data_IF_715005313112
#
_entry.id   IF_715005313112
#
_cell.length_a   1.000
_cell.length_b   1.000
_cell.length_c   1.000
_cell.angle_alpha   90.00
_cell.angle_beta   90.00
_cell.angle_gamma   90.00
#
_symmetry.space_group_name_H-M   'P 1'
#
loop_
_entity.id
_entity.type
_entity.pdbx_description
1 polymer ?
#
# COMPACT_ATOMS: atom_id res chain seq x y z
N UNK A 1 12.77 6.90 -17.95
CA UNK A 1 13.30 7.58 -18.22
C UNK A 1 14.37 7.99 -17.39
N UNK A 2 13.67 9.38 -16.80
CA UNK A 2 14.86 9.84 -15.84
C UNK A 2 15.43 9.75 -14.49
N UNK A 3 14.40 8.49 -13.78
CA UNK A 3 14.93 7.46 -12.78
C UNK A 3 16.68 7.01 -13.09
N UNK A 4 16.70 6.33 -14.68
CA UNK A 4 17.78 5.57 -14.73
C UNK A 4 18.96 6.49 -15.10
N UNK A 5 18.24 7.50 -15.47
CA UNK A 5 19.34 8.74 -16.20
C UNK A 5 20.16 9.29 -14.71
N UNK A 6 18.46 9.52 -13.72
CA UNK A 6 19.49 9.88 -12.40
C UNK A 6 20.88 8.97 -11.57
N UNK A 7 20.43 8.02 -11.80
CA UNK A 7 21.12 6.62 -11.12
C UNK A 7 22.34 7.06 -11.53
N UNK A 8 22.86 6.91 -13.42
CA UNK A 8 23.65 6.81 -14.14
C UNK A 8 24.79 8.03 -13.59
N UNK A 9 23.89 9.21 -13.08
CA UNK A 9 24.05 10.32 -12.72
C UNK A 9 25.23 10.34 -11.50
N UNK A 10 24.27 9.23 -10.36
CA UNK A 10 24.68 9.00 -9.27
C UNK A 10 24.05 10.08 -8.14
N UNK A 11 22.93 10.87 -8.62
CA UNK A 11 22.32 11.65 -8.06
C UNK A 11 20.87 11.09 -7.67
N UNK A 12 20.14 11.74 -5.93
CA UNK A 12 18.16 11.24 -5.99
C UNK A 12 18.12 11.65 -6.73
N UNK A 13 16.94 10.63 -6.94
CA UNK A 13 15.50 11.13 -7.83
C UNK A 13 14.17 11.07 -7.10
N UNK A 14 13.54 11.79 -7.03
CA UNK A 14 12.17 11.97 -6.60
C UNK A 14 11.13 11.83 -7.81
N UNK A 15 9.87 10.88 -7.58
CA UNK A 15 8.68 10.72 -8.35
C UNK A 15 7.34 11.17 -7.71
N UNK A 16 6.71 10.12 -8.48
CA UNK A 16 5.51 10.23 -8.04
C UNK A 16 5.00 8.41 -8.62
N UNK A 17 3.99 7.93 -7.97
CA UNK A 17 3.08 6.90 -7.88
C UNK A 17 1.56 6.51 -7.86
N UNK A 18 0.97 5.65 -8.43
CA UNK A 18 -0.60 6.03 -7.63
C UNK A 18 -1.36 6.66 -8.08
N UNK A 19 -0.64 7.66 -9.51
CA UNK A 19 -1.23 8.74 -9.49
C UNK A 19 -2.40 7.81 -10.91
N UNK A 20 -3.80 8.73 -11.02
CA UNK A 20 -5.28 8.71 -11.68
C UNK A 20 -6.39 9.83 -11.75
N UNK A 21 -6.64 9.75 -13.19
CA UNK A 21 -7.42 10.93 -13.46
C UNK A 21 -8.98 10.56 -12.61
N UNK A 22 -8.81 8.85 -12.73
CA UNK A 22 -10.44 8.76 -11.88
C UNK A 22 -10.95 9.60 -10.52
N UNK A 23 -12.32 9.80 -10.49
CA UNK A 23 -12.70 10.17 -9.96
C UNK A 23 -13.45 9.32 -8.44
N UNK A 24 -13.77 8.03 -8.87
CA UNK A 24 -13.98 7.04 -7.75
C UNK A 24 -12.82 5.82 -7.86
N UNK A 25 -12.65 4.98 -7.06
CA UNK A 25 -11.51 4.19 -6.49
C UNK A 25 -12.11 2.53 -7.05
N UNK A 26 -12.32 3.22 -8.51
CA UNK A 26 -13.17 2.11 -9.53
C UNK A 26 -11.63 1.22 -10.34
N UNK A 27 -12.06 0.35 -11.59
CA UNK A 27 -10.99 -0.02 -12.27
C UNK A 27 -10.03 0.67 -12.77
N UNK A 28 -10.53 2.08 -13.21
CA UNK A 28 -9.26 2.92 -13.80
C UNK A 28 -8.43 3.23 -12.89
N UNK A 29 -8.95 3.63 -11.70
CA UNK A 29 -8.06 3.77 -10.68
C UNK A 29 -7.05 3.05 -10.48
N UNK A 30 -8.07 1.61 -10.16
CA UNK A 30 -6.88 0.74 -9.46
C UNK A 30 -5.68 0.29 -10.83
N UNK A 31 -5.80 0.41 -12.40
CA UNK A 31 -5.04 0.22 -12.93
C UNK A 31 -3.96 1.22 -13.43
N UNK A 32 -4.55 2.60 -13.18
CA UNK A 32 -3.89 3.91 -13.54
C UNK A 32 -2.46 3.88 -12.31
N UNK A 33 -3.18 3.87 -11.33
CA UNK A 33 -1.93 3.69 -9.94
C UNK A 33 -1.49 2.37 -10.25
N UNK A 34 -1.52 1.41 -10.74
CA UNK A 34 -0.72 -0.09 -11.05
C UNK A 34 0.51 0.97 -12.08
N UNK A 35 0.14 1.35 -13.31
CA UNK A 35 1.02 1.87 -14.19
C UNK A 35 2.16 2.35 -14.11
N UNK A 36 1.90 4.07 -13.38
CA UNK A 36 2.32 4.66 -12.69
C UNK A 36 3.31 4.85 -11.85
N UNK A 37 2.55 3.56 -10.42
CA UNK A 37 3.68 3.17 -9.36
C UNK A 37 4.68 1.92 -10.40
N UNK A 38 4.18 1.31 -10.90
CA UNK A 38 5.11 0.16 -11.41
C UNK A 38 6.71 0.70 -11.90
N UNK A 39 6.56 1.67 -12.72
CA UNK A 39 7.60 2.00 -13.60
C UNK A 39 8.77 3.17 -12.50
N UNK A 40 8.14 3.42 -11.40
CA UNK A 40 8.81 4.27 -10.48
C UNK A 40 8.97 3.57 -9.97
N UNK A 41 9.10 2.08 -9.40
CA UNK A 41 9.36 0.84 -8.74
C UNK A 41 10.64 0.42 -9.07
N UNK A 42 9.92 0.34 -10.63
CA UNK A 42 11.29 -0.82 -11.31
C UNK A 42 12.56 0.10 -11.64
N UNK A 43 12.23 1.73 -11.76
CA UNK A 43 13.04 2.59 -12.41
C UNK A 43 14.39 3.04 -11.14
N UNK A 44 13.87 2.78 -9.53
CA UNK A 44 14.45 2.97 -9.13
C UNK A 44 14.96 4.77 -8.45
N UNK A 45 13.38 4.55 -8.40
CA UNK A 45 13.00 5.77 -7.84
C UNK A 45 13.37 5.75 -6.08
N UNK A 46 14.65 7.20 -5.52
CA UNK A 46 14.59 7.09 -4.17
C UNK A 46 13.41 7.55 -3.29
N UNK A 47 13.18 8.06 -3.99
CA UNK A 47 11.32 9.18 -2.86
C UNK A 47 10.51 9.28 -3.81
N UNK A 48 9.42 8.43 -3.79
CA UNK A 48 7.86 8.47 -4.15
C UNK A 48 7.15 8.93 -3.36
N UNK A 49 7.01 10.28 -3.70
CA UNK A 49 5.67 11.32 -2.91
C UNK A 49 4.80 10.86 -3.57
N UNK A 50 3.25 11.29 -3.37
CA UNK A 50 2.07 11.14 -3.73
C UNK A 50 1.62 9.93 -3.84
N UNK A 51 2.23 8.54 -3.36
CA UNK A 51 1.47 7.38 -3.83
C UNK A 51 0.77 6.55 -3.32
N UNK A 52 -0.29 7.57 -2.36
CA UNK A 52 -1.16 6.95 -2.15
C UNK A 52 -2.89 8.00 -1.77
N UNK A 53 -3.63 7.57 -2.19
CA UNK A 53 -5.08 8.00 -1.98
C UNK A 53 -5.62 9.41 -2.64
N UNK A 54 -4.95 9.59 -3.59
CA UNK A 54 -5.21 10.42 -4.76
C UNK A 54 -5.99 10.03 -5.65
N UNK A 55 -7.00 10.95 -5.88
CA UNK A 55 -7.73 11.13 -7.47
C UNK A 55 -8.00 12.29 -7.96
N UNK A 56 -8.45 11.94 -9.44
CA UNK A 56 -8.75 13.22 -10.25
C UNK A 56 -7.51 14.49 -10.70
N UNK A 57 -6.82 13.46 -10.57
CA UNK A 57 -4.97 14.30 -11.00
C UNK A 57 -4.43 14.54 -9.88
N UNK A 58 -4.57 14.64 -8.87
CA UNK A 58 -4.29 15.05 -7.36
C UNK A 58 -4.86 16.25 -6.44
N UNK A 59 -6.04 16.30 -7.15
CA UNK A 59 -6.70 17.52 -6.91
C UNK A 59 -8.44 16.51 -5.59
N UNK A 60 -8.30 15.27 -5.64
CA UNK A 60 -9.16 14.69 -4.59
C UNK A 60 -8.62 13.87 -3.95
N UNK A 61 -8.32 14.06 -2.40
CA UNK A 61 -7.72 13.00 -1.94
C UNK A 61 -9.45 12.10 -1.08
N UNK A 62 -8.85 10.76 -1.28
CA UNK A 62 -10.19 9.52 -0.71
C UNK A 62 -9.93 8.71 0.57
N UNK A 63 -9.68 8.15 1.00
CA UNK A 63 -9.44 7.52 2.21
C UNK A 63 -9.49 5.86 2.12
N UNK A 64 -10.31 5.51 1.48
CA UNK A 64 -10.88 4.01 0.57
C UNK A 64 -9.52 3.90 -0.53
N UNK A 65 -9.22 4.99 -1.17
CA UNK A 65 -8.02 5.13 -2.56
C UNK A 65 -7.02 4.98 -1.59
N UNK A 66 -6.83 5.57 -0.58
CA UNK A 66 -5.75 5.30 0.52
C UNK A 66 -5.39 3.94 1.00
N UNK A 67 -6.31 3.55 1.41
CA UNK A 67 -6.24 2.15 2.48
C UNK A 67 -5.87 1.27 0.97
N UNK A 68 -6.54 0.81 -0.18
CA UNK A 68 -5.75 0.23 -1.81
C UNK A 68 -4.89 0.59 -2.07
N UNK A 69 -4.14 2.10 -2.40
CA UNK A 69 -3.24 2.02 -2.65
C UNK A 69 -1.39 1.13 -1.58
N UNK A 70 -2.09 1.69 -0.28
CA UNK A 70 -1.38 1.07 0.65
C UNK A 70 -1.13 -0.67 0.44
N UNK A 71 -2.32 -1.18 0.25
CA UNK A 71 -1.95 -2.27 0.26
C UNK A 71 -1.39 -2.72 -0.81
N UNK A 72 -1.57 -2.25 -2.38
CA UNK A 72 -0.70 -2.19 -3.35
C UNK A 72 0.92 -1.56 -3.51
N UNK A 73 1.09 -0.86 -2.67
CA UNK A 73 2.59 -0.65 -2.53
C UNK A 73 2.92 -1.98 -1.67
N UNK A 74 2.29 -2.74 -0.92
CA UNK A 74 2.88 -3.44 -0.04
C UNK A 74 3.18 -4.96 -1.15
N UNK A 75 2.35 -4.93 -1.63
CA UNK A 75 2.18 -6.05 -3.66
C UNK A 75 3.94 -5.94 -3.96
N UNK A 76 3.66 -4.45 -4.51
CA UNK A 76 5.37 -4.03 -5.09
C UNK A 76 6.16 -4.07 -3.99
N UNK A 77 6.10 -3.91 -2.91
CA UNK A 77 7.62 -4.41 -2.53
C UNK A 77 7.62 -5.87 -1.96
N UNK A 78 6.58 -6.61 -2.31
CA UNK A 78 7.12 -8.17 -2.16
C UNK A 78 7.77 -8.35 -3.53
N UNK A 79 7.06 -7.60 -4.86
CA UNK A 79 7.89 -8.08 -6.01
C UNK A 79 9.21 -7.79 -6.25
N UNK A 80 9.54 -6.29 -5.67
CA UNK A 80 10.76 -5.89 -5.86
C UNK A 80 11.98 -6.79 -4.56
N UNK A 81 11.42 -7.42 -3.76
CA UNK A 81 12.15 -8.14 -2.87
C UNK A 81 13.10 -9.26 -3.36
N UNK A 82 12.49 -9.66 -4.71
CA UNK A 82 12.82 -10.86 -5.55
C UNK A 82 12.74 -12.43 -4.79
N UNK A 83 13.02 -12.84 -5.30
CA UNK A 83 12.81 -14.80 -4.76
C UNK A 83 13.92 -15.10 -3.69
N UNK A 84 13.26 -15.80 -2.54
CA UNK A 84 14.32 -16.07 -2.03
C UNK A 84 15.19 -17.87 -2.41
N UNK A 85 16.53 -17.47 -2.23
CA UNK A 85 16.88 -18.65 -2.80
C UNK A 85 17.95 -19.58 -1.63
N UNK A 86 17.26 -19.17 -0.48
CA UNK A 86 17.79 -19.55 0.94
C UNK A 86 17.33 -21.04 0.50
N UNK A 87 18.39 -21.83 1.39
CA UNK A 87 17.86 -23.58 1.68
C UNK A 87 16.34 -23.31 1.81
N UNK A 88 15.79 -23.01 2.65
CA UNK A 88 14.36 -22.47 2.88
C UNK A 88 13.06 -22.61 1.66
N UNK A 89 13.66 -21.47 0.75
CA UNK A 89 13.34 -20.71 -0.28
C UNK A 89 13.18 -21.87 -1.27
N UNK A 90 14.24 -22.28 -1.55
CA UNK A 90 14.62 -23.51 -2.77
C UNK A 90 14.00 -24.70 -2.44
N UNK A 91 13.63 -25.22 -0.91
CA UNK A 91 13.15 -26.43 -0.79
C UNK A 91 13.29 -27.85 -1.24
N UNK A 92 14.64 -27.65 -1.68
CA UNK A 92 15.32 -28.71 -2.14
C UNK A 92 14.91 -30.29 -1.48
N UNK A 93 15.23 -30.36 -0.07
CA UNK A 93 14.90 -31.58 0.85
C UNK A 93 13.47 -31.82 0.24
N UNK A 94 12.52 -30.93 1.11
CA UNK A 94 11.01 -31.35 0.15
C UNK A 94 10.82 -31.83 -0.88
N UNK A 95 11.23 -31.38 -1.93
CA UNK A 95 11.23 -31.91 -3.41
C UNK A 95 11.68 -33.22 -3.44
N UNK A 96 12.40 -33.60 -2.87
CA UNK A 96 13.83 -34.86 -2.81
C UNK A 96 12.56 -35.87 -1.87
N UNK A 97 12.11 -35.73 -0.71
CA UNK A 97 11.39 -36.43 0.27
C UNK A 97 9.59 -36.60 -0.46
N UNK A 98 9.24 -35.56 -0.78
CA UNK A 98 8.02 -35.81 -1.91
C UNK A 98 7.89 -36.46 -2.77
N UNK A 99 9.17 -36.81 -3.81
CA UNK A 99 9.71 -37.43 -5.17
C UNK A 99 8.17 -37.38 -6.36
N UNK A 100 8.78 -37.55 -7.23
CA UNK A 100 7.97 -37.65 -8.46
C UNK A 100 6.40 -38.09 -8.43
N UNK A 101 5.77 -37.25 -8.73
CA UNK A 101 3.91 -37.98 -8.82
C UNK A 101 3.28 -37.88 -6.99
N UNK A 102 4.06 -37.35 -6.32
CA UNK A 102 3.18 -36.89 -5.07
C UNK A 102 3.44 -34.98 -4.90
N UNK A 103 2.11 -35.35 -3.51
CA UNK A 103 1.83 -33.79 -2.85
C UNK A 103 2.94 -33.64 -1.89
N UNK A 104 2.87 -32.08 -1.82
CA UNK A 104 3.48 -31.80 -0.56
C UNK A 104 2.25 -31.16 1.02
N UNK A 105 1.02 -32.06 0.34
CA UNK A 105 0.20 -32.23 1.83
C UNK A 105 0.75 -32.64 2.82
N UNK A 106 0.77 -32.12 4.03
CA UNK A 106 1.61 -33.32 5.42
C UNK A 106 3.03 -33.04 5.18
N UNK A 107 3.63 -32.73 4.45
CA UNK A 107 5.61 -32.50 4.27
C UNK A 107 5.48 -30.96 5.24
N UNK A 108 6.48 -31.28 5.93
CA UNK A 108 6.81 -30.50 7.04
C UNK A 108 7.27 -29.22 6.87
N UNK A 109 7.80 -29.34 5.34
CA UNK A 109 8.47 -27.96 4.84
C UNK A 109 7.07 -27.07 4.39
N UNK A 110 5.95 -27.33 4.22
CA UNK A 110 4.76 -26.97 3.50
C UNK A 110 3.99 -26.51 4.70
N UNK A 111 3.98 -26.87 5.81
CA UNK A 111 3.36 -27.06 7.20
C UNK A 111 3.83 -25.57 8.08
N UNK A 112 5.57 -25.43 7.51
CA UNK A 112 6.26 -24.40 7.85
C UNK A 112 6.07 -23.18 7.56
N UNK A 113 5.52 -23.14 5.83
CA UNK A 113 6.02 -21.42 5.21
C UNK A 113 4.16 -21.53 4.23
N UNK A 114 3.22 -22.16 4.72
CA UNK A 114 1.37 -22.12 4.03
C UNK A 114 1.27 -20.56 4.38
N UNK A 115 1.62 -20.44 5.64
CA UNK A 115 0.88 -18.61 6.01
C UNK A 115 1.93 -18.08 5.34
N UNK A 116 3.15 -18.04 5.10
CA UNK A 116 3.88 -17.04 5.18
C UNK A 116 4.92 -16.76 3.80
N UNK A 117 4.93 -17.67 3.30
CA UNK A 117 5.67 -18.17 1.70
C UNK A 117 4.69 -17.55 0.46
N UNK A 118 3.22 -16.72 0.47
CA UNK A 118 2.96 -16.13 -0.15
C UNK A 118 2.32 -14.47 0.18
N UNK A 119 2.33 -13.23 -0.18
CA UNK A 119 2.09 -12.22 0.09
C UNK A 119 0.67 -12.38 0.12
N UNK A 120 -0.22 -12.20 0.85
CA UNK A 120 -1.55 -11.82 0.83
C UNK A 120 -2.14 -10.46 0.96
N UNK A 121 -3.10 -9.90 -0.22
CA UNK A 121 -3.53 -8.63 0.13
C UNK A 121 -5.02 -8.60 1.28
N UNK A 122 -4.89 -7.90 2.01
CA UNK A 122 -5.78 -7.24 2.85
C UNK A 122 -7.13 -6.75 2.36
N UNK A 123 -7.13 -6.37 1.06
CA UNK A 123 -7.87 -5.24 0.58
C UNK A 123 -9.02 -5.90 -0.86
N UNK A 124 -7.91 -7.14 -0.88
CA UNK A 124 -8.66 -8.18 -2.22
C UNK A 124 -9.16 -9.32 -1.73
N UNK A 125 -10.30 -10.25 -2.34
CA UNK A 125 -10.55 -11.31 -2.30
C UNK A 125 -10.74 -12.17 -3.26
N UNK A 126 -10.07 -13.25 -2.01
CA UNK A 126 -9.37 -14.73 -2.85
C UNK A 126 -10.80 -15.93 -3.14
N UNK A 127 -11.46 -15.36 -2.28
CA UNK A 127 -12.12 -16.81 -1.92
C UNK A 127 -13.37 -17.33 -3.33
N UNK A 128 -14.05 -18.15 -2.39
CA UNK A 128 -14.74 -18.84 -4.12
C UNK A 128 -15.98 -17.53 -4.33
N UNK A 129 -16.44 -18.10 -5.07
CA UNK A 129 -17.62 -17.05 -5.41
C UNK A 129 -18.78 -17.80 -4.62
N UNK A 130 -19.19 -18.83 -4.03
CA UNK A 130 -19.90 -18.94 -2.96
C UNK A 130 -19.83 -18.35 -1.35
N UNK A 131 -18.36 -18.41 -1.08
CA UNK A 131 -18.63 -17.54 0.26
C UNK A 131 -18.37 -16.25 0.07
N UNK A 132 -17.71 -15.25 -1.21
CA UNK A 132 -18.23 -13.57 -1.14
C UNK A 132 -19.61 -13.99 -1.34
N UNK A 133 -20.96 -14.46 -1.20
CA UNK A 133 -21.92 -14.43 -2.00
C UNK A 133 -22.30 -14.63 -0.79
N UNK A 134 -22.32 -15.26 0.15
CA UNK A 134 -22.40 -15.50 1.47
C UNK A 134 -22.02 -14.71 2.53
N UNK A 135 -20.92 -13.96 2.25
CA UNK A 135 -20.22 -12.55 2.92
C UNK A 135 -20.56 -11.33 2.60
N UNK A 136 -21.70 -11.17 1.45
CA UNK A 136 -22.49 -10.01 1.36
C UNK A 136 -22.27 -9.64 -0.08
N UNK A 137 -21.21 -10.30 -0.89
CA UNK A 137 -21.00 -9.88 -2.37
C UNK A 137 -19.59 -8.10 -1.89
N UNK A 138 -19.43 -8.18 -0.85
CA UNK A 138 -18.70 -6.92 -0.56
C UNK A 138 -17.35 -6.70 -1.57
N UNK A 139 -17.76 -5.32 -2.08
CA UNK A 139 -16.36 -4.68 -3.37
C UNK A 139 -15.10 -4.47 -2.34
N UNK A 140 -14.24 -4.42 -3.17
CA UNK A 140 -13.17 -4.05 -2.39
C UNK A 140 -13.12 -2.38 -1.89
N UNK A 141 -13.25 -1.28 -2.37
CA UNK A 141 -13.97 -0.05 -2.19
C UNK A 141 -14.41 -0.35 -0.77
N UNK A 142 -15.41 -1.02 -0.80
CA UNK A 142 -16.65 -0.72 0.93
C UNK A 142 -15.43 -1.48 1.49
N UNK A 143 -14.87 -2.44 1.41
CA UNK A 143 -13.84 -3.57 2.76
C UNK A 143 -12.94 -1.91 2.91
N UNK A 144 -12.60 -1.07 1.87
CA UNK A 144 -11.59 -0.28 2.46
C UNK A 144 -11.76 1.11 2.86
N UNK A 145 -13.28 1.46 2.88
CA UNK A 145 -13.83 2.24 3.57
C UNK A 145 -14.49 1.84 4.53
N UNK A 146 -14.21 0.65 5.16
CA UNK A 146 -14.55 -0.14 6.50
C UNK A 146 -13.46 0.31 7.28
N UNK A 147 -12.37 -0.21 6.75
CA UNK A 147 -10.78 -0.31 7.11
C UNK A 147 -10.45 0.72 7.37
N UNK A 148 -10.73 2.15 6.54
CA UNK A 148 -10.13 3.76 7.04
C UNK A 148 -11.13 4.67 8.12
N UNK A 149 -12.47 3.62 8.35
CA UNK A 149 -12.87 4.21 9.36
C UNK A 149 -13.02 3.61 10.73
N UNK A 150 -12.58 2.23 11.16
CA UNK A 150 -11.76 1.73 11.99
C UNK A 150 -10.29 1.97 11.79
N UNK A 151 -9.41 2.67 11.30
CA UNK A 151 -8.61 2.89 11.66
C UNK A 151 -8.55 4.37 12.16
N UNK A 152 -9.20 5.13 11.79
CA UNK A 152 -9.87 6.59 12.29
C UNK A 152 -10.16 6.14 13.61
N UNK A 153 -10.87 5.54 14.22
CA UNK A 153 -11.56 5.41 15.04
C UNK A 153 -10.65 4.38 16.21
N UNK A 154 -9.92 4.02 15.86
CA UNK A 154 -8.74 3.32 17.00
C UNK A 154 -7.41 4.69 16.87
N UNK A 155 -7.45 5.61 16.33
CA UNK A 155 -6.77 6.79 16.67
C UNK A 155 -6.05 6.69 17.67
N UNK A 156 -5.16 6.93 18.44
CA UNK A 156 -4.67 7.75 19.70
C UNK A 156 -4.05 8.91 19.43
N UNK A 157 -3.71 9.71 19.93
CA UNK A 157 -3.00 11.02 19.43
C UNK A 157 -2.40 10.89 20.57
N UNK A 158 -1.05 10.90 19.83
CA UNK A 158 0.50 11.37 20.56
C UNK A 158 0.65 12.18 21.76
N UNK A 159 1.23 11.75 22.76
CA UNK A 159 0.94 12.35 24.28
C UNK A 159 1.74 13.66 23.57
N UNK A 160 1.74 15.06 23.92
CA UNK A 160 1.98 16.00 23.56
C UNK A 160 2.06 16.69 25.04
N UNK A 161 3.44 17.58 25.25
CA UNK A 161 3.51 17.85 27.24
C UNK A 161 2.15 19.05 27.13
N UNK A 162 1.22 19.36 27.93
CA UNK A 162 0.48 20.30 27.85
C UNK A 162 0.76 21.87 27.54
N UNK A 163 1.77 22.13 28.21
CA UNK A 163 2.54 23.32 28.33
C UNK A 163 2.59 23.75 26.97
N UNK A 164 3.11 22.94 25.83
CA UNK A 164 3.84 22.84 24.52
C UNK A 164 2.38 22.93 23.76
N UNK A 165 1.76 22.03 24.38
CA UNK A 165 0.04 22.18 23.39
C UNK A 165 -0.55 23.58 23.30
N UNK A 166 -0.64 24.03 24.92
CA UNK A 166 -1.39 25.55 25.11
C UNK A 166 -0.09 26.53 24.15
N UNK A 167 0.59 26.41 24.24
CA UNK A 167 2.02 27.58 23.97
C UNK A 167 2.13 27.51 21.89
N UNK A 168 1.46 26.22 21.23
CA UNK A 168 1.26 25.86 19.83
C UNK A 168 -0.51 26.63 20.29
N UNK A 169 -1.06 26.34 20.69
CA UNK A 169 -2.31 27.11 20.39
C UNK A 169 -2.72 28.49 20.94
N UNK A 170 -2.08 28.94 21.61
CA UNK A 170 -1.87 30.56 21.67
C UNK A 170 -0.99 30.88 20.63
N UNK A 171 -0.11 30.31 20.07
CA UNK A 171 0.89 30.86 18.72
C UNK A 171 0.08 30.85 17.49
N UNK A 172 -0.74 29.60 17.05
CA UNK A 172 -1.84 29.66 16.19
C UNK A 172 -3.20 30.78 16.25
N UNK A 173 -3.29 30.85 17.35
CA UNK A 173 -4.34 32.30 17.71
C UNK A 173 -4.26 32.93 17.11
N UNK A 174 -2.94 33.56 18.00
CA UNK A 174 -1.88 35.16 17.82
C UNK A 174 -1.48 35.40 16.21
N UNK A 175 -1.46 34.03 15.60
CA UNK A 175 -1.28 34.17 13.97
C UNK A 175 -2.52 34.68 13.40
N UNK A 176 -3.74 33.74 13.81
CA UNK A 176 -5.02 33.72 13.26
C UNK A 176 -4.99 35.47 12.89
N UNK A 177 -5.08 36.23 14.12
CA UNK A 177 -6.00 37.27 14.58
C UNK A 177 -4.70 38.51 13.71
N UNK A 178 -3.39 37.92 13.43
CA UNK A 178 -2.75 38.74 12.99
C UNK A 178 -2.69 38.96 11.41
N UNK A 179 -3.23 37.86 10.79
CA UNK A 179 -3.55 37.99 9.29
C UNK A 179 -5.00 38.11 8.85
N UNK A 180 -4.94 39.00 7.56
CA UNK A 180 -6.15 39.20 7.24
C UNK A 180 -6.90 38.07 6.48
N UNK A 181 -8.15 37.89 6.87
CA UNK A 181 -8.82 36.90 6.00
C UNK A 181 -8.67 37.33 4.38
N UNK A 182 -8.18 36.12 3.82
CA UNK A 182 -7.98 35.52 2.71
C UNK A 182 -9.05 35.59 1.64
N UNK A 183 -9.84 36.51 1.43
CA UNK A 183 -11.05 36.13 0.54
C UNK A 183 -10.39 35.03 -0.95
N UNK A 184 -11.38 33.77 -0.78
CA UNK A 184 -10.62 32.65 -1.89
C UNK A 184 -11.72 32.53 -3.27
#
# INVERSE_FOLDING_TARGET
GCAKLARRLGVPFRSGGSLTGAKTADAQSAYESAHTLLPTVLGGVNFSLHSAGWLEGGLVADFAKLVLDADQLTMMESMVSGIDVSENGLALDALREAGPGQHFLGNAHTQANFETAFWRSSMTDNKTFEQWDIEGRVESEERARVRARDMLASYQAPELDPAIDEALKDYIQSRKDSLPDSEY
#
